data_IF_084178674066
#
_entry.id   IF_084178674066
#
_cell.length_a   1.000
_cell.length_b   1.000
_cell.length_c   1.000
_cell.angle_alpha   90.00
_cell.angle_beta   90.00
_cell.angle_gamma   90.00
#
_symmetry.space_group_name_H-M   'P 1'
#
loop_
_entity.id
_entity.type
_entity.pdbx_description
1 polymer ?
#
# COMPACT_ATOMS: atom_id res chain seq x y z
N UNK A 1 3.72 -9.95 41.31
CA UNK A 1 3.10 -8.89 40.56
C UNK A 1 2.86 -9.51 38.88
N UNK A 2 3.75 -10.93 38.11
CA UNK A 2 3.95 -11.23 37.21
C UNK A 2 3.03 -11.99 37.34
N UNK A 3 3.22 -12.95 38.82
CA UNK A 3 1.48 -13.93 38.94
C UNK A 3 0.49 -13.22 38.97
N UNK A 4 0.26 -11.90 39.80
CA UNK A 4 -1.06 -11.16 40.29
C UNK A 4 -1.15 -11.23 38.85
N UNK A 5 -0.45 -10.57 37.83
CA UNK A 5 -0.84 -10.30 36.34
C UNK A 5 -1.20 -11.61 35.85
N UNK A 6 -0.69 -12.71 36.24
CA UNK A 6 -2.03 -13.86 35.23
C UNK A 6 -3.29 -14.38 35.89
N UNK A 7 -2.63 -14.43 37.12
CA UNK A 7 -4.26 -14.39 37.65
C UNK A 7 -5.35 -13.64 37.52
N UNK A 8 -5.10 -12.20 37.64
CA UNK A 8 -6.39 -11.04 36.62
C UNK A 8 -6.65 -11.62 35.16
N UNK A 9 -5.52 -11.85 34.26
CA UNK A 9 -5.47 -11.65 33.06
C UNK A 9 -6.45 -13.17 32.56
N UNK A 10 -6.70 -14.23 33.86
CA UNK A 10 -7.62 -15.46 33.65
C UNK A 10 -8.94 -15.43 34.52
N UNK A 11 -9.35 -13.96 34.65
CA UNK A 11 -10.65 -13.61 34.96
C UNK A 11 -11.27 -12.66 34.26
N UNK A 12 -11.89 -13.37 32.58
CA UNK A 12 -12.22 -13.38 31.61
C UNK A 12 -13.20 -12.30 31.34
N UNK A 13 -13.87 -11.80 32.60
CA UNK A 13 -14.83 -10.86 32.86
C UNK A 13 -13.93 -8.94 33.15
N UNK A 14 -12.93 -8.31 32.49
CA UNK A 14 -12.40 -7.59 32.35
C UNK A 14 -13.38 -5.83 32.19
N UNK A 15 -14.44 -6.64 31.36
CA UNK A 15 -15.76 -5.97 30.88
C UNK A 15 -16.40 -5.63 31.98
N UNK A 16 -17.06 -6.49 32.71
CA UNK A 16 -17.82 -5.98 33.80
C UNK A 16 -17.00 -5.13 34.75
N UNK A 17 -15.85 -5.31 35.09
CA UNK A 17 -14.67 -4.64 36.39
C UNK A 17 -13.66 -3.40 35.61
N UNK A 18 -13.99 -2.70 34.97
CA UNK A 18 -13.26 -1.21 34.36
C UNK A 18 -12.43 -0.77 35.14
N UNK A 19 -12.95 -1.03 36.69
CA UNK A 19 -12.33 -0.16 37.76
C UNK A 19 -11.03 -0.88 38.13
N UNK A 20 -10.70 -2.44 37.85
CA UNK A 20 -9.52 -3.07 37.77
C UNK A 20 -8.47 -2.91 37.33
N UNK A 21 -8.99 -2.60 35.59
CA UNK A 21 -8.07 -2.27 34.70
C UNK A 21 -7.36 -0.51 34.98
N UNK A 22 -8.25 0.10 35.50
CA UNK A 22 -7.39 1.32 36.12
C UNK A 22 -6.92 1.42 37.07
N UNK A 23 -6.83 0.92 38.18
CA UNK A 23 -6.12 -0.17 38.92
C UNK A 23 -4.86 -0.51 38.85
N UNK A 24 -4.98 -1.44 37.99
CA UNK A 24 -3.60 -1.99 37.19
C UNK A 24 -2.26 -0.74 36.09
N UNK A 25 -3.35 -0.03 35.64
CA UNK A 25 -2.39 1.14 35.22
C UNK A 25 -2.19 2.16 36.45
N UNK A 26 -2.67 2.36 36.96
CA UNK A 26 -2.19 3.12 38.22
C UNK A 26 -0.90 1.95 38.76
N UNK A 27 -1.27 0.89 38.87
CA UNK A 27 0.07 0.33 39.73
C UNK A 27 0.81 0.19 38.67
N UNK A 28 0.91 0.37 37.43
CA UNK A 28 2.29 0.07 36.55
C UNK A 28 2.54 1.58 35.99
N UNK A 29 2.05 2.69 36.71
CA UNK A 29 2.83 3.93 36.71
C UNK A 29 1.63 5.19 36.13
N UNK A 30 0.44 4.86 35.68
CA UNK A 30 -0.93 5.64 35.72
C UNK A 30 -0.88 5.69 34.13
N UNK A 31 -0.40 4.97 33.30
CA UNK A 31 -0.76 5.50 31.49
C UNK A 31 -0.63 3.89 31.25
N UNK A 32 -1.05 3.98 30.26
CA UNK A 32 -1.03 2.64 29.18
C UNK A 32 0.45 2.24 28.67
N UNK A 33 1.57 3.65 28.62
CA UNK A 33 2.09 3.44 28.16
C UNK A 33 3.32 2.75 28.65
N UNK A 34 3.22 2.86 30.39
CA UNK A 34 3.79 2.03 31.31
C UNK A 34 3.44 0.67 31.74
N UNK A 35 2.28 0.67 30.84
CA UNK A 35 1.90 -0.72 31.23
C UNK A 35 1.82 -1.44 30.10
N UNK A 36 2.04 -1.17 28.94
CA UNK A 36 2.49 -1.66 27.32
C UNK A 36 3.79 -2.54 27.88
N UNK A 37 5.09 -2.29 28.06
CA UNK A 37 5.99 -3.16 29.01
C UNK A 37 6.29 -4.07 29.87
N UNK A 38 4.90 -4.00 30.45
CA UNK A 38 4.81 -5.35 31.56
C UNK A 38 4.05 -6.50 30.71
N UNK A 39 2.92 -6.19 30.05
CA UNK A 39 2.19 -6.77 29.53
C UNK A 39 3.33 -7.71 28.12
N UNK A 40 4.23 -6.83 27.63
CA UNK A 40 4.72 -7.38 27.01
C UNK A 40 6.16 -8.05 27.55
N UNK A 41 6.65 -8.15 28.43
CA UNK A 41 7.27 -9.09 29.89
C UNK A 41 7.07 -10.10 30.29
N UNK A 42 5.91 -9.99 30.18
CA UNK A 42 4.45 -11.04 30.68
C UNK A 42 4.65 -12.05 29.46
N UNK A 43 4.51 -11.54 28.19
CA UNK A 43 4.55 -12.63 26.90
C UNK A 43 5.70 -12.96 26.60
N UNK A 44 6.85 -12.37 26.53
CA UNK A 44 8.06 -12.71 26.57
C UNK A 44 8.39 -13.75 27.63
N UNK A 45 8.09 -13.39 28.58
CA UNK A 45 8.37 -14.80 30.01
C UNK A 45 7.82 -15.85 28.86
N UNK A 46 6.43 -16.02 28.81
CA UNK A 46 5.66 -17.17 28.14
C UNK A 46 6.28 -17.93 27.26
N UNK A 47 6.90 -16.89 25.59
CA UNK A 47 7.09 -17.26 24.85
C UNK A 47 8.76 -18.09 25.35
N UNK A 48 10.08 -17.09 25.55
CA UNK A 48 11.08 -17.95 26.52
C UNK A 48 10.94 -18.95 27.10
N UNK A 49 10.10 -19.09 28.12
CA UNK A 49 10.09 -20.16 29.48
C UNK A 49 10.67 -21.54 29.06
N UNK A 50 11.41 -22.02 29.60
CA UNK A 50 11.81 -23.36 29.80
C UNK A 50 10.66 -23.75 30.89
N UNK A 51 9.57 -23.40 30.65
CA UNK A 51 8.42 -23.94 31.93
C UNK A 51 8.92 -26.00 32.24
N UNK A 52 8.67 -26.14 33.29
CA UNK A 52 8.42 -27.80 33.12
C UNK A 52 7.08 -28.23 32.59
N UNK A 53 6.53 -27.13 32.77
CA UNK A 53 4.45 -27.27 32.44
C UNK A 53 4.52 -27.45 31.17
N UNK A 54 4.53 -27.55 29.51
CA UNK A 54 4.43 -27.45 28.46
C UNK A 54 3.20 -26.79 28.15
N UNK A 55 1.76 -26.52 29.10
CA UNK A 55 0.79 -26.24 29.02
C UNK A 55 -0.08 -25.14 29.34
N UNK A 56 0.94 -24.77 30.32
CA UNK A 56 0.65 -23.42 31.04
C UNK A 56 1.24 -22.13 30.31
N UNK A 57 1.58 -22.40 29.34
CA UNK A 57 2.10 -20.84 28.66
C UNK A 57 0.71 -20.77 27.75
N UNK A 58 0.04 -21.87 27.24
CA UNK A 58 -0.90 -21.43 26.49
C UNK A 58 -2.01 -20.64 26.91
N UNK A 59 -2.42 -20.97 28.06
CA UNK A 59 -3.45 -20.02 28.75
C UNK A 59 -3.58 -19.03 28.96
N UNK A 60 -1.92 -18.27 29.55
CA UNK A 60 -1.34 -17.31 29.59
C UNK A 60 -1.22 -16.41 28.76
N UNK A 61 -0.80 -16.92 27.28
CA UNK A 61 -0.68 -16.17 25.91
C UNK A 61 -2.62 -15.75 25.56
N UNK A 62 -3.66 -16.57 25.74
CA UNK A 62 -4.43 -16.47 25.70
C UNK A 62 -5.27 -15.66 26.15
N UNK A 63 -5.28 -15.47 28.02
CA UNK A 63 -5.77 -14.36 28.34
C UNK A 63 -4.63 -13.27 28.29
N UNK A 64 -3.66 -13.05 28.13
CA UNK A 64 -3.51 -11.47 27.62
C UNK A 64 -3.78 -11.12 26.84
N UNK A 65 -3.77 -12.02 25.31
CA UNK A 65 -4.35 -11.62 24.22
C UNK A 65 -6.06 -11.33 24.31
N UNK A 66 -6.77 -11.93 24.89
CA UNK A 66 -8.16 -11.66 25.65
C UNK A 66 -7.90 -10.42 26.18
N UNK A 67 -7.19 -10.08 27.46
CA UNK A 67 -7.25 -8.66 27.46
C UNK A 67 -6.86 -7.85 26.45
N UNK A 68 -6.10 -7.65 25.76
CA UNK A 68 -5.62 -6.74 25.07
C UNK A 68 -7.29 -6.34 23.57
N UNK A 69 -7.78 -7.77 23.62
CA UNK A 69 -8.82 -7.61 23.24
C UNK A 69 -9.72 -6.45 23.88
N UNK A 70 -9.87 -6.69 25.33
CA UNK A 70 -10.68 -6.05 25.93
C UNK A 70 -9.99 -4.34 26.41
N UNK A 71 -9.43 -4.38 26.63
CA UNK A 71 -8.57 -3.16 26.92
C UNK A 71 -8.59 -2.14 25.69
N UNK A 72 -8.24 -2.97 24.67
CA UNK A 72 -8.64 -2.01 22.94
C UNK A 72 -9.61 -1.88 22.75
N UNK A 73 -10.87 -2.84 22.68
CA UNK A 73 -11.49 -2.82 22.15
C UNK A 73 -13.12 -1.99 22.64
N UNK A 74 -13.57 -0.78 22.39
CA UNK A 74 -15.18 -0.61 22.39
C UNK A 74 -16.32 -1.51 22.30
N UNK A 75 -17.65 -1.30 23.17
CA UNK A 75 -18.27 -2.27 23.05
C UNK A 75 -19.21 -2.62 21.51
N UNK A 76 -18.51 -3.63 21.11
CA UNK A 76 -18.84 -3.92 19.65
C UNK A 76 -19.10 -5.40 19.88
N UNK A 77 -20.14 -5.79 20.11
CA UNK A 77 -20.71 -7.53 20.13
C UNK A 77 -20.49 -8.20 18.70
N UNK A 78 -19.86 -7.15 17.35
CA UNK A 78 -19.62 -7.65 16.23
C UNK A 78 -18.41 -7.91 16.23
N UNK A 79 -18.28 -9.27 15.45
CA UNK A 79 -16.66 -9.96 15.58
C UNK A 79 -15.98 -9.49 14.05
N UNK A 80 -16.82 -8.83 13.26
CA UNK A 80 -16.52 -8.37 12.28
C UNK A 80 -16.44 -6.76 12.08
N UNK A 81 -16.75 -5.65 12.81
CA UNK A 81 -16.46 -4.55 13.03
C UNK A 81 -15.31 -4.15 13.74
N UNK A 82 -14.66 -5.40 14.55
CA UNK A 82 -13.07 -4.72 15.38
C UNK A 82 -12.30 -4.62 15.08
N UNK A 83 -12.42 -5.07 13.51
CA UNK A 83 -11.15 -5.48 12.62
C UNK A 83 -10.90 -3.69 11.66
N UNK A 84 -12.01 -3.72 11.86
CA UNK A 84 -11.65 -1.66 11.01
C UNK A 84 -11.75 -1.01 11.99
N UNK A 85 -12.08 -1.00 13.36
CA UNK A 85 -12.19 -0.13 14.66
C UNK A 85 -10.42 0.06 14.76
N UNK A 86 -9.90 1.87 14.89
CA UNK A 86 -8.51 2.28 15.18
C UNK A 86 -8.36 1.47 16.92
N UNK A 87 -7.18 1.08 16.03
CA UNK A 87 -6.24 0.67 17.32
C UNK A 87 -6.38 2.00 18.47
N UNK A 88 -6.88 1.45 19.90
CA UNK A 88 -7.12 2.58 21.27
C UNK A 88 -5.20 3.14 21.89
N UNK A 89 -5.55 3.99 22.46
CA UNK A 89 -3.61 4.30 23.19
C UNK A 89 -3.20 3.02 23.53
N UNK A 90 -3.87 1.84 24.19
CA UNK A 90 -3.26 0.94 24.55
C UNK A 90 -2.77 0.04 23.74
N UNK A 91 -3.05 -0.49 22.41
CA UNK A 91 -2.52 -0.91 21.35
C UNK A 91 -1.56 0.06 20.85
N UNK A 92 -1.42 1.17 20.41
CA UNK A 92 -0.51 2.21 20.44
C UNK A 92 0.75 2.09 21.16
N UNK A 93 0.42 1.82 22.18
CA UNK A 93 1.58 2.00 23.48
C UNK A 93 2.17 0.42 23.28
N UNK A 94 1.72 -0.65 22.91
CA UNK A 94 2.25 -1.81 23.02
C UNK A 94 2.60 -1.72 21.25
N UNK A 95 2.35 -1.14 20.56
CA UNK A 95 2.93 -0.83 19.23
C UNK A 95 4.17 -0.50 19.77
N UNK A 96 4.66 0.66 20.06
CA UNK A 96 6.05 1.43 20.50
C UNK A 96 6.60 0.60 21.70
N UNK A 97 6.46 -0.95 22.15
CA UNK A 97 7.29 -1.64 23.27
C UNK A 97 7.50 -2.94 21.90
N UNK A 98 7.43 -2.63 20.92
CA UNK A 98 8.56 -3.76 19.70
C UNK A 98 7.11 -4.92 20.29
N UNK A 99 6.22 -5.26 20.34
CA UNK A 99 5.14 -5.84 20.17
C UNK A 99 5.00 -6.93 19.04
N UNK A 100 5.41 -6.57 18.16
CA UNK A 100 5.43 -7.66 16.64
C UNK A 100 6.14 -8.89 16.67
N UNK A 101 7.01 -8.45 17.83
CA UNK A 101 8.32 -9.92 17.82
C UNK A 101 7.91 -10.80 18.96
N UNK A 102 7.18 -10.41 20.45
CA UNK A 102 6.26 -11.02 20.55
C UNK A 102 4.91 -11.85 20.41
N UNK A 103 4.31 -11.27 19.39
CA UNK A 103 3.56 -11.99 18.67
C UNK A 103 3.50 -12.82 17.57
N UNK A 104 4.63 -12.51 16.94
CA UNK A 104 5.30 -13.72 16.11
C UNK A 104 5.72 -14.76 16.72
N UNK A 105 6.83 -14.53 18.06
CA UNK A 105 7.80 -15.64 18.53
C UNK A 105 6.16 -16.80 19.18
N UNK A 106 5.43 -15.88 19.85
CA UNK A 106 4.02 -16.96 20.18
C UNK A 106 3.26 -17.90 19.24
N UNK A 107 2.84 -17.14 18.03
CA UNK A 107 2.53 -18.30 16.82
C UNK A 107 3.81 -19.59 16.92
N UNK A 108 5.26 -19.07 16.62
CA UNK A 108 5.94 -19.89 16.22
C UNK A 108 6.30 -20.90 17.14
N UNK A 109 5.63 -20.36 18.67
CA UNK A 109 6.03 -21.46 19.67
C UNK A 109 4.84 -22.79 20.01
N UNK A 110 3.86 -21.80 19.23
CA UNK A 110 2.34 -22.96 19.06
C UNK A 110 2.61 -23.70 18.03
N UNK A 111 2.99 -23.25 16.84
CA UNK A 111 3.22 -24.16 16.00
C UNK A 111 4.24 -25.28 15.76
N UNK A 112 5.39 -24.87 16.73
CA UNK A 112 6.75 -25.57 16.61
C UNK A 112 6.23 -27.15 17.38
N UNK A 113 5.30 -27.33 18.31
CA UNK A 113 4.53 -28.36 19.37
C UNK A 113 4.21 -29.60 18.12
N UNK A 114 4.44 -30.86 18.77
CA UNK A 114 4.38 -31.64 18.19
C UNK A 114 2.68 -32.15 17.83
N UNK A 115 1.78 -31.28 18.84
CA UNK A 115 0.17 -31.37 18.97
C UNK A 115 -0.28 -30.33 19.37
N UNK A 116 -1.21 -29.93 17.82
CA UNK A 116 -1.40 -28.24 19.02
C UNK A 116 -2.94 -28.89 19.61
N UNK A 117 -3.05 -28.21 20.84
CA UNK A 117 -3.92 -28.57 21.86
C UNK A 117 -4.82 -27.28 21.02
N UNK A 118 -6.45 -27.61 21.88
CA UNK A 118 -7.36 -26.87 21.23
C UNK A 118 -7.59 -25.50 21.57
N UNK A 119 -6.61 -25.33 22.21
CA UNK A 119 -6.32 -24.02 23.56
C UNK A 119 -5.39 -23.15 22.47
N UNK A 120 -4.43 -24.35 21.76
CA UNK A 120 -3.29 -23.77 20.80
C UNK A 120 -3.86 -22.98 19.43
N UNK A 121 -4.92 -23.33 18.90
CA UNK A 121 -5.76 -22.50 18.32
C UNK A 121 -6.12 -21.33 18.44
N UNK A 122 -7.11 -21.26 19.81
CA UNK A 122 -7.37 -20.19 20.23
C UNK A 122 -6.70 -19.39 20.52
N UNK A 123 -5.08 -19.22 21.07
CA UNK A 123 -4.00 -18.28 21.20
C UNK A 123 -3.42 -17.32 19.67
N UNK A 124 -3.39 -18.65 18.75
CA UNK A 124 -3.41 -18.40 17.35
C UNK A 124 -4.08 -17.38 16.94
N UNK A 125 -5.26 -17.78 16.82
CA UNK A 125 -6.50 -16.91 16.57
C UNK A 125 -6.55 -15.65 16.75
N UNK A 126 -6.43 -15.70 18.35
CA UNK A 126 -5.95 -14.32 19.17
C UNK A 126 -4.97 -13.57 18.87
N UNK A 127 -3.81 -14.41 18.57
CA UNK A 127 -2.39 -13.44 17.83
C UNK A 127 -2.71 -12.73 16.30
N UNK A 128 -3.61 -13.46 15.77
CA UNK A 128 -3.68 -13.56 14.30
C UNK A 128 -4.65 -12.60 13.52
N UNK A 129 -5.33 -12.20 14.53
CA UNK A 129 -6.49 -11.15 15.41
C UNK A 129 -5.86 -9.68 15.29
N UNK A 130 -5.16 -9.86 16.82
CA UNK A 130 -4.38 -8.73 16.78
C UNK A 130 -2.95 -8.04 15.84
N UNK A 131 -2.84 -9.45 14.55
CA UNK A 131 -1.55 -9.19 14.34
C UNK A 131 -2.28 -7.85 12.95
N UNK A 132 -3.47 -8.42 12.28
CA UNK A 132 -4.78 -8.11 11.44
C UNK A 132 -4.83 -6.46 11.67
N UNK A 133 -5.18 -6.59 13.08
CA UNK A 133 -5.46 -5.11 13.39
C UNK A 133 -4.47 -4.11 13.17
N UNK A 134 -3.43 -4.09 13.71
CA UNK A 134 -1.89 -3.54 13.88
C UNK A 134 -1.47 -3.57 12.24
N UNK A 135 -1.42 -4.45 11.08
CA UNK A 135 -1.24 -4.21 10.13
C UNK A 135 -1.72 -3.44 9.25
N UNK A 136 -3.31 -3.34 9.87
CA UNK A 136 -4.53 -2.31 8.99
C UNK A 136 -3.87 -0.76 9.40
N UNK A 137 -3.28 -0.98 10.83
CA UNK A 137 -3.39 0.63 11.16
C UNK A 137 -2.19 0.84 11.33
N UNK A 138 -0.89 0.55 11.40
CA UNK A 138 0.25 0.60 11.50
C UNK A 138 0.84 1.61 10.43
N UNK A 139 2.47 1.77 10.56
CA UNK A 139 3.34 2.54 9.46
C UNK A 139 3.31 1.51 8.63
N UNK A 140 3.95 1.24 7.35
CA UNK A 140 4.46 0.49 6.82
C UNK A 140 5.77 -0.48 7.17
N UNK A 141 6.66 0.47 8.02
CA UNK A 141 7.98 0.25 9.03
C UNK A 141 7.30 -1.36 9.53
N UNK A 142 5.97 -1.25 9.85
CA UNK A 142 5.71 -2.58 10.43
C UNK A 142 5.50 -3.95 10.11
N UNK A 143 5.38 -3.66 8.76
CA UNK A 143 5.35 -5.06 7.71
C UNK A 143 6.76 -5.20 7.89
N UNK A 144 7.90 -4.74 7.26
CA UNK A 144 9.20 -4.54 7.52
C UNK A 144 9.40 -5.71 8.93
N UNK A 145 9.47 -5.04 10.09
CA UNK A 145 9.52 -5.56 11.25
C UNK A 145 8.58 -7.39 11.55
N UNK A 146 7.58 -7.07 10.78
CA UNK A 146 6.98 -8.70 11.38
C UNK A 146 7.60 -9.41 10.07
N UNK A 147 7.81 -9.77 9.10
CA UNK A 147 8.76 -10.01 8.22
C UNK A 147 9.93 -10.13 8.86
N UNK A 148 11.07 -9.36 9.31
CA UNK A 148 12.19 -9.60 9.89
C UNK A 148 12.20 -10.83 10.91
N UNK A 149 10.74 -10.70 12.19
CA UNK A 149 10.68 -11.54 13.20
C UNK A 149 10.34 -12.66 12.82
N UNK A 150 9.88 -13.31 11.72
CA UNK A 150 9.62 -14.63 10.75
C UNK A 150 8.26 -14.42 10.85
N UNK A 151 6.81 -13.73 10.42
CA UNK A 151 5.92 -13.44 10.66
C UNK A 151 5.47 -14.81 8.74
N UNK A 152 6.30 -14.61 8.34
CA UNK A 152 6.12 -15.37 6.77
C UNK A 152 6.20 -17.45 7.07
N UNK A 153 7.32 -17.32 7.94
CA UNK A 153 7.56 -18.79 8.53
C UNK A 153 6.35 -19.00 9.42
N UNK A 154 6.02 -18.25 10.40
CA UNK A 154 4.47 -18.01 11.01
C UNK A 154 3.37 -18.78 10.29
N UNK A 155 2.84 -18.07 8.71
CA UNK A 155 2.36 -18.44 8.10
C UNK A 155 2.12 -20.02 7.45
N UNK A 156 3.82 -19.97 6.90
CA UNK A 156 3.79 -21.14 6.57
C UNK A 156 3.54 -22.61 7.64
N UNK A 157 3.99 -22.59 8.67
CA UNK A 157 3.86 -23.50 9.83
C UNK A 157 2.18 -23.25 10.15
N UNK A 158 1.46 -22.73 10.37
CA UNK A 158 0.37 -22.47 10.19
C UNK A 158 -0.62 -23.33 9.20
N UNK A 159 -0.54 -22.91 7.58
CA UNK A 159 -0.50 -23.52 6.66
C UNK A 159 -0.28 -25.25 6.27
N UNK A 160 0.62 -25.18 7.27
CA UNK A 160 1.24 -27.05 7.25
C UNK A 160 0.41 -27.91 8.54
N UNK A 161 0.25 -27.16 9.53
CA UNK A 161 -0.75 -27.37 10.69
C UNK A 161 -2.25 -27.54 10.47
N UNK A 162 -3.17 -26.39 9.58
CA UNK A 162 -4.00 -26.21 9.46
C UNK A 162 -5.30 -27.58 8.67
N UNK A 163 -4.46 -28.37 8.26
CA UNK A 163 -5.25 -29.90 7.21
C UNK A 163 -6.24 -30.08 8.06
N UNK A 164 -5.85 -29.99 9.75
CA UNK A 164 -6.56 -30.72 11.24
C UNK A 164 -7.18 -29.92 12.17
N UNK A 165 -6.85 -28.50 11.86
CA UNK A 165 -7.15 -27.37 12.59
C UNK A 165 -8.21 -26.23 12.77
N UNK A 166 -8.70 -26.24 11.13
CA UNK A 166 -10.09 -25.71 11.32
C UNK A 166 -9.82 -24.22 10.36
N UNK A 167 -11.13 -24.49 9.30
CA UNK A 167 -11.04 -23.07 8.57
C UNK A 167 -10.80 -21.27 8.50
N UNK A 168 -10.67 -21.35 9.96
CA UNK A 168 -10.73 -20.06 10.79
C UNK A 168 -9.16 -19.83 10.17
N UNK A 169 -8.16 -20.48 10.94
CA UNK A 169 -6.73 -19.71 10.63
C UNK A 169 -6.37 -20.47 9.12
N UNK A 170 -6.63 -21.19 8.15
CA UNK A 170 -7.00 -20.69 6.71
C UNK A 170 -7.21 -19.82 6.15
N UNK A 171 -8.09 -19.54 7.00
CA UNK A 171 -9.07 -17.64 6.23
C UNK A 171 -7.78 -16.46 6.58
N UNK A 172 -7.43 -16.48 7.93
CA UNK A 172 -6.52 -15.64 8.14
C UNK A 172 -5.18 -15.80 7.28
N UNK A 173 -4.54 -16.94 7.08
CA UNK A 173 -3.49 -17.42 5.98
C UNK A 173 -3.90 -16.63 4.62
N UNK A 174 -5.00 -17.06 4.06
CA UNK A 174 -5.94 -16.37 2.26
C UNK A 174 -5.97 -14.75 2.49
N UNK A 175 -6.16 -14.27 3.91
CA UNK A 175 -6.36 -12.82 4.10
C UNK A 175 -5.13 -12.11 3.79
N UNK A 176 -4.22 -12.86 4.81
CA UNK A 176 -2.70 -12.10 4.74
C UNK A 176 -2.00 -12.32 3.34
N UNK A 177 -2.20 -13.81 2.61
CA UNK A 177 -1.53 -13.75 1.12
C UNK A 177 -2.39 -13.54 0.10
N UNK A 178 -3.55 -12.58 0.15
CA UNK A 178 -4.15 -12.25 -0.92
C UNK A 178 -4.59 -10.74 -0.78
N UNK A 179 -4.89 -9.99 0.56
CA UNK A 179 -5.42 -9.10 0.41
C UNK A 179 -4.38 -7.96 1.76
N UNK A 180 -3.67 -8.57 2.36
CA UNK A 180 -2.53 -7.60 3.30
C UNK A 180 -1.01 -7.27 2.65
N UNK A 181 -0.22 -8.66 2.33
CA UNK A 181 0.73 -8.45 1.74
C UNK A 181 1.09 -8.17 0.45
N UNK A 182 0.30 -8.47 -0.54
CA UNK A 182 0.69 -8.13 -2.26
C UNK A 182 0.13 -6.16 -1.40
N UNK A 183 -0.57 -5.28 -1.15
CA UNK A 183 -0.61 -4.13 -1.65
C UNK A 183 0.67 -3.43 -0.40
N UNK A 184 1.41 -4.21 0.64
CA UNK A 184 2.29 -3.91 1.20
C UNK A 184 3.80 -3.83 0.57
N UNK A 185 3.57 -4.75 -0.71
CA UNK A 185 4.49 -4.64 -2.11
C UNK A 185 4.65 -3.42 -2.51
N UNK A 186 4.19 -2.52 -2.40
CA UNK A 186 4.64 -1.19 -2.95
C UNK A 186 5.59 0.01 -2.25
N UNK A 187 5.96 -0.82 -1.01
CA UNK A 187 6.88 0.16 -0.43
C UNK A 187 8.24 -0.91 -0.44
N UNK A 188 9.71 -0.01 -0.62
CA UNK A 188 10.96 -0.53 -1.06
C UNK A 188 11.31 -1.33 0.19
N UNK A 189 11.30 -0.75 1.40
CA UNK A 189 12.29 -1.79 2.27
C UNK A 189 11.72 -3.08 2.82
N UNK A 190 9.86 -3.29 2.34
CA UNK A 190 8.90 -4.29 2.75
C UNK A 190 9.39 -5.15 1.39
N UNK A 191 9.76 -4.92 0.28
CA UNK A 191 10.12 -5.42 -0.88
C UNK A 191 11.76 -6.23 -0.08
N UNK A 192 12.73 -5.35 0.07
CA UNK A 192 13.98 -6.25 0.57
C UNK A 192 14.15 -7.13 1.85
N UNK A 193 13.23 -6.68 2.76
CA UNK A 193 12.97 -7.75 3.99
C UNK A 193 12.31 -8.54 3.35
N UNK A 194 10.94 -8.83 2.47
CA UNK A 194 10.51 -10.28 2.10
C UNK A 194 11.59 -11.12 1.37
N UNK A 195 12.22 -10.56 0.76
CA UNK A 195 13.45 -11.37 -0.17
C UNK A 195 14.12 -12.34 0.92
N UNK A 196 14.78 -11.88 2.25
CA UNK A 196 14.87 -12.19 3.40
C UNK A 196 14.46 -13.39 4.14
N UNK A 197 13.68 -13.34 3.97
CA UNK A 197 12.07 -14.25 5.03
C UNK A 197 11.94 -14.75 3.87
N UNK A 198 11.78 -14.50 2.68
CA UNK A 198 11.14 -15.81 1.39
C UNK A 198 12.31 -16.91 1.93
N UNK A 199 13.92 -16.67 1.50
CA UNK A 199 14.77 -17.28 1.93
C UNK A 199 14.80 -18.39 3.01
N UNK A 200 14.51 -18.01 4.51
CA UNK A 200 14.36 -18.51 5.23
C UNK A 200 13.26 -19.38 5.58
N UNK A 201 12.06 -19.27 4.53
CA UNK A 201 11.15 -20.38 4.25
C UNK A 201 11.17 -21.40 3.05
N UNK A 202 12.13 -21.22 1.71
CA UNK A 202 12.56 -21.77 0.79
C UNK A 202 11.87 -23.36 0.73
N UNK A 203 12.65 -23.81 1.63
CA UNK A 203 12.90 -25.39 1.85
C UNK A 203 11.14 -25.46 2.38
N UNK A 204 10.60 -25.41 3.31
CA UNK A 204 9.05 -25.56 4.03
C UNK A 204 8.03 -25.61 3.06
N UNK A 205 8.02 -24.33 2.12
CA UNK A 205 7.14 -24.34 1.14
C UNK A 205 7.44 -24.78 -0.36
N UNK A 206 8.86 -25.77 -0.28
CA UNK A 206 8.84 -26.46 -1.65
C UNK A 206 8.61 -27.94 -1.19
N UNK A 207 8.81 -27.89 -0.05
CA UNK A 207 8.06 -30.01 0.43
C UNK A 207 6.88 -30.21 -0.35
N UNK A 208 6.51 -31.55 -0.26
CA UNK A 208 5.38 -32.15 -0.66
C UNK A 208 4.08 -31.31 -0.13
N UNK A 209 4.41 -32.02 1.36
CA UNK A 209 3.26 -32.03 2.31
C UNK A 209 2.69 -30.47 1.94
N UNK A 210 3.65 -29.26 1.87
CA UNK A 210 2.80 -27.79 1.31
C UNK A 210 1.67 -28.05 0.22
N UNK A 211 2.24 -28.46 -0.74
CA UNK A 211 1.81 -28.95 -2.02
C UNK A 211 0.27 -29.09 -1.79
N UNK A 212 -0.22 -29.84 -0.96
CA UNK A 212 -1.01 -30.44 -0.56
C UNK A 212 -1.71 -29.30 -0.10
N UNK A 213 -1.54 -28.55 0.96
CA UNK A 213 -2.72 -27.53 1.70
C UNK A 213 -3.76 -27.28 1.11
N UNK A 214 -4.54 -26.88 1.58
CA UNK A 214 -6.01 -25.97 1.34
C UNK A 214 -5.48 -24.71 0.97
N UNK A 215 -4.20 -24.39 1.29
CA UNK A 215 -4.49 -22.45 0.73
C UNK A 215 -2.87 -22.51 -0.42
N UNK A 216 -2.47 -23.37 -1.07
CA UNK A 216 -1.24 -23.98 -1.66
C UNK A 216 -1.49 -22.96 -2.70
N UNK A 217 -2.69 -22.77 -3.80
CA UNK A 217 -2.64 -21.83 -4.74
C UNK A 217 -2.51 -20.38 -4.40
N UNK A 218 -3.11 -19.97 -3.26
CA UNK A 218 -3.13 -18.72 -2.77
C UNK A 218 -1.22 -18.38 -2.55
N UNK A 219 -0.66 -19.32 -1.75
CA UNK A 219 0.47 -18.99 -1.59
C UNK A 219 1.01 -19.26 -3.42
N UNK A 220 1.38 -19.73 -4.45
CA UNK A 220 1.29 -19.88 -5.19
C UNK A 220 1.59 -17.88 -5.96
N UNK A 221 0.04 -17.80 -5.95
CA UNK A 221 -0.25 -16.19 -6.82
C UNK A 221 0.65 -15.60 -5.44
N UNK A 222 0.97 -15.37 -4.33
CA UNK A 222 1.60 -14.61 -3.53
C UNK A 222 3.08 -14.39 -3.90
N UNK A 223 3.34 -15.46 -4.35
CA UNK A 223 4.96 -15.91 -5.10
C UNK A 223 4.94 -15.41 -6.09
N UNK A 224 3.93 -15.82 -6.99
CA UNK A 224 4.57 -15.31 -8.21
C UNK A 224 4.29 -13.39 -8.02
N UNK A 225 3.36 -13.03 -7.56
CA UNK A 225 3.39 -11.52 -7.34
C UNK A 225 4.64 -10.63 -6.67
N UNK A 226 4.86 -11.74 -5.43
CA UNK A 226 6.18 -11.14 -4.50
C UNK A 226 7.63 -11.25 -5.34
N UNK A 227 7.54 -12.50 -6.54
CA UNK A 227 8.89 -12.51 -7.50
C UNK A 227 8.11 -11.42 -8.24
N UNK A 228 7.36 -11.32 -8.72
CA UNK A 228 7.13 -9.58 -9.93
C UNK A 228 7.69 -8.40 -9.20
N UNK A 229 7.77 -8.28 -7.83
CA UNK A 229 7.95 -6.89 -6.93
C UNK A 229 9.35 -7.14 -6.83
N UNK A 230 10.19 -8.18 -6.24
CA UNK A 230 11.63 -8.58 -5.73
C UNK A 230 12.25 -7.63 -7.57
N UNK A 231 12.16 -8.51 -8.55
CA UNK A 231 12.53 -8.38 -9.45
C UNK A 231 12.59 -6.81 -10.28
N UNK A 232 11.16 -5.98 -9.71
CA UNK A 232 11.06 -4.65 -9.97
C UNK A 232 12.29 -3.75 -8.89
N UNK A 233 12.68 -4.46 -7.80
CA UNK A 233 13.43 -3.69 -6.82
C UNK A 233 14.81 -3.70 -6.70
N UNK A 234 15.19 -5.21 -7.43
CA UNK A 234 16.26 -5.11 -7.99
C UNK A 234 16.60 -4.14 -9.27
N UNK A 235 15.65 -4.28 -10.09
CA UNK A 235 15.78 -3.40 -11.88
C UNK A 235 15.87 -1.82 -11.39
N UNK A 236 15.11 -1.58 -10.06
CA UNK A 236 15.42 -0.32 -9.75
C UNK A 236 16.49 0.16 -8.82
N UNK A 237 16.92 -1.00 -7.92
CA UNK A 237 18.34 -0.83 -7.77
C UNK A 237 19.61 -0.09 -8.29
N UNK A 238 19.60 -0.98 -9.24
CA UNK A 238 20.70 -1.08 -10.82
C UNK A 238 20.22 0.39 -11.29
N UNK A 239 19.08 1.28 -11.75
CA UNK A 239 19.76 1.94 -12.71
C UNK A 239 19.69 3.63 -11.89
N UNK A 240 21.41 3.05 -12.56
CA UNK A 240 22.53 3.88 -12.84
C UNK A 240 21.79 5.76 -12.91
N UNK A 241 20.74 5.94 -14.09
CA UNK A 241 20.19 6.89 -14.82
C UNK A 241 18.67 7.23 -14.17
N UNK A 242 18.39 8.05 -13.68
CA UNK A 242 17.15 8.78 -13.66
C UNK A 242 16.83 9.81 -14.69
N UNK A 243 15.94 9.46 -15.80
CA UNK A 243 15.70 10.96 -16.77
C UNK A 243 15.05 11.55 -15.65
N UNK A 244 14.56 12.97 -16.10
CA UNK A 244 13.61 14.21 -15.69
C UNK A 244 13.26 15.07 -16.70
N UNK A 245 11.99 15.58 -16.69
CA UNK A 245 11.77 16.22 -17.84
C UNK A 245 11.29 17.80 -17.30
N UNK A 246 11.95 19.12 -18.48
CA UNK A 246 11.44 19.98 -17.60
C UNK A 246 9.94 20.31 -17.32
N UNK A 247 9.56 21.16 -16.35
CA UNK A 247 8.21 21.16 -16.00
C UNK A 247 7.62 22.77 -16.92
N UNK A 248 8.61 23.51 -17.23
CA UNK A 248 8.16 24.39 -18.42
C UNK A 248 7.44 23.62 -19.47
N UNK A 249 6.46 23.77 -19.38
CA UNK A 249 5.13 22.81 -20.69
C UNK A 249 5.79 23.55 -22.46
N UNK A 250 6.20 24.70 -22.27
CA UNK A 250 6.89 25.14 -23.19
C UNK A 250 8.37 24.91 -24.15
N UNK A 251 9.12 23.77 -23.08
CA UNK A 251 10.37 23.46 -23.34
C UNK A 251 10.13 22.15 -23.62
N UNK A 252 9.83 21.27 -22.65
CA UNK A 252 9.94 19.55 -23.30
C UNK A 252 10.86 19.10 -23.72
N UNK A 253 11.95 19.56 -22.59
CA UNK A 253 13.23 19.24 -22.73
C UNK A 253 13.49 17.77 -21.64
N UNK A 254 13.72 16.57 -21.92
CA UNK A 254 14.45 15.39 -21.53
C UNK A 254 15.76 15.72 -20.96
N UNK A 255 16.12 15.51 -19.51
CA UNK A 255 17.47 15.82 -18.95
C UNK A 255 17.91 14.48 -18.18
N UNK A 256 19.09 14.48 -17.96
CA UNK A 256 19.96 13.15 -16.63
C UNK A 256 19.61 14.41 -15.69
N UNK A 257 19.30 13.19 -14.69
CA UNK A 257 19.05 14.11 -13.08
C UNK A 257 20.33 14.70 -12.72
N UNK A 258 21.53 14.61 -13.47
CA UNK A 258 22.87 15.72 -12.76
C UNK A 258 22.33 16.93 -13.71
N UNK A 259 21.75 16.87 -15.29
CA UNK A 259 21.84 18.10 -15.92
C UNK A 259 20.95 18.57 -15.77
N UNK A 260 20.14 18.43 -14.89
CA UNK A 260 18.81 19.76 -14.25
C UNK A 260 19.23 20.72 -13.14
N UNK A 261 19.43 22.09 -13.78
CA UNK A 261 19.62 23.10 -12.98
C UNK A 261 18.81 23.52 -11.69
N UNK A 262 18.03 22.97 -11.25
CA UNK A 262 17.07 22.91 -10.09
C UNK A 262 15.46 22.87 -10.22
N UNK A 263 15.64 22.01 -8.83
CA UNK A 263 13.61 21.88 -8.42
C UNK A 263 13.01 22.89 -7.70
N UNK A 264 12.11 23.40 -8.03
CA UNK A 264 11.27 24.61 -7.20
C UNK A 264 11.58 24.85 -5.98
N UNK A 265 11.88 25.71 -5.22
CA UNK A 265 12.61 25.77 -3.77
C UNK A 265 11.12 25.75 -2.63
N UNK A 266 10.22 26.43 -3.47
CA UNK A 266 8.97 26.08 -2.54
C UNK A 266 8.58 24.91 -2.18
N UNK A 267 7.89 24.42 -3.43
CA UNK A 267 7.30 22.86 -3.71
C UNK A 267 7.70 21.57 -3.53
N UNK A 268 9.20 21.64 -4.06
CA UNK A 268 10.08 20.75 -4.34
C UNK A 268 9.53 19.59 -6.01
N UNK A 269 8.38 20.10 -6.32
CA UNK A 269 7.70 19.27 -6.53
C UNK A 269 7.88 19.35 -8.68
N UNK A 270 8.57 20.29 -8.84
CA UNK A 270 8.39 20.86 -10.38
C UNK A 270 9.81 21.01 -10.73
N UNK A 271 10.71 20.16 -11.88
CA UNK A 271 11.86 20.29 -12.28
C UNK A 271 12.44 21.22 -13.45
N UNK A 272 13.28 21.70 -12.98
CA UNK A 272 13.77 22.82 -14.53
C UNK A 272 14.73 22.95 -14.83
N UNK A 273 15.12 22.76 -16.70
CA UNK A 273 16.70 22.45 -16.95
C UNK A 273 17.08 23.94 -17.20
N UNK A 274 16.55 25.00 -16.85
CA UNK A 274 17.23 26.23 -16.45
C UNK A 274 16.06 26.98 -15.87
N UNK A 275 16.65 28.31 -14.94
CA UNK A 275 16.26 28.90 -14.08
C UNK A 275 15.31 29.88 -14.95
N UNK A 276 15.50 29.73 -16.45
CA UNK A 276 14.86 30.93 -17.48
C UNK A 276 13.46 29.84 -17.65
N UNK A 277 13.14 28.39 -17.99
CA UNK A 277 12.36 27.80 -17.52
C UNK A 277 11.83 27.91 -16.31
N UNK A 278 12.25 28.08 -15.47
CA UNK A 278 11.67 28.24 -14.25
C UNK A 278 10.66 29.67 -13.67
N UNK A 279 11.55 30.48 -14.26
CA UNK A 279 10.62 31.80 -14.76
C UNK A 279 9.73 32.32 -15.23
N UNK A 280 9.23 31.46 -16.43
CA UNK A 280 8.68 31.04 -17.18
C UNK A 280 7.55 30.79 -16.50
N UNK A 281 7.48 29.45 -16.26
CA UNK A 281 6.29 28.67 -15.39
C UNK A 281 6.11 29.34 -14.26
N UNK A 282 6.66 30.00 -13.36
CA UNK A 282 6.59 30.74 -12.27
C UNK A 282 5.59 31.52 -13.02
N UNK A 283 5.74 32.54 -13.67
CA UNK A 283 4.65 33.44 -14.12
C UNK A 283 3.13 32.72 -15.07
N UNK A 284 3.58 31.96 -15.33
CA UNK A 284 2.35 31.15 -16.11
C UNK A 284 1.07 30.25 -15.25
N UNK A 285 1.38 30.74 -14.05
CA UNK A 285 0.66 30.07 -13.21
C UNK A 285 1.25 29.37 -12.01
N UNK A 286 2.32 29.11 -11.75
CA UNK A 286 3.01 28.01 -10.87
C UNK A 286 3.35 28.64 -9.33
N UNK A 287 3.43 29.89 -9.38
CA UNK A 287 3.45 31.26 -8.30
C UNK A 287 2.16 30.75 -7.59
N UNK A 288 0.93 30.59 -8.01
CA UNK A 288 -0.61 31.13 -6.99
C UNK A 288 -0.63 28.78 -6.96
N UNK A 289 -0.53 28.05 -7.27
CA UNK A 289 -0.16 26.62 -6.45
C UNK A 289 0.73 26.23 -5.98
N UNK A 290 1.95 26.78 -6.07
CA UNK A 290 3.21 26.66 -5.28
C UNK A 290 2.78 25.98 -4.24
N UNK A 291 2.76 26.11 -2.95
CA UNK A 291 2.24 25.92 -2.02
C UNK A 291 1.91 24.32 -1.78
N UNK A 292 0.61 24.53 -2.30
CA UNK A 292 -0.24 23.74 -2.51
C UNK A 292 -0.05 22.15 -3.38
N UNK A 293 0.84 22.48 -4.47
CA UNK A 293 1.24 21.39 -5.09
C UNK A 293 2.25 20.29 -4.23
N UNK A 294 2.59 20.78 -2.49
CA UNK A 294 2.90 20.20 -2.04
C UNK A 294 2.45 18.80 -1.76
N UNK A 295 0.74 18.94 -1.44
CA UNK A 295 -0.06 17.87 -0.91
C UNK A 295 -0.72 17.12 -1.94
N UNK A 296 -0.76 17.19 -3.16
CA UNK A 296 -1.37 16.65 -4.38
C UNK A 296 0.07 16.16 -4.46
N UNK A 297 0.65 16.48 -5.11
CA UNK A 297 1.97 15.44 -5.60
C UNK A 297 2.53 14.32 -5.10
N UNK A 298 3.37 13.39 -5.05
CA UNK A 298 4.38 12.62 -4.54
C UNK A 298 5.65 12.97 -3.86
N UNK A 299 5.49 14.04 -2.63
CA UNK A 299 6.44 15.47 -2.37
C UNK A 299 7.00 14.99 -0.57
N UNK A 300 8.26 15.92 -0.09
CA UNK A 300 9.24 15.44 0.43
C UNK A 300 8.47 16.00 1.92
N UNK A 301 7.36 16.63 2.07
CA UNK A 301 6.94 17.85 3.43
C UNK A 301 6.20 17.01 4.38
N UNK A 302 4.86 16.81 3.86
CA UNK A 302 3.72 16.03 4.93
C UNK A 302 3.50 14.66 4.46
N UNK A 303 4.84 13.65 3.85
CA UNK A 303 4.17 12.57 3.22
C UNK A 303 4.57 11.44 4.33
N UNK A 304 4.11 10.48 4.91
CA UNK A 304 4.53 9.12 5.70
C UNK A 304 5.78 8.52 4.75
N UNK A 305 5.60 8.30 3.15
CA UNK A 305 6.84 7.99 2.56
C UNK A 305 8.08 8.61 2.46
N UNK A 306 9.19 7.79 2.51
CA UNK A 306 10.81 7.87 2.57
C UNK A 306 11.17 8.34 1.05
N UNK A 307 11.93 9.02 0.81
CA UNK A 307 12.28 9.64 -0.98
C UNK A 307 12.64 8.50 -1.40
N UNK A 308 13.21 7.31 -1.06
CA UNK A 308 13.26 5.93 -1.83
C UNK A 308 11.85 5.14 -2.25
N UNK A 309 10.94 5.02 -1.55
CA UNK A 309 9.93 4.58 -1.17
C UNK A 309 9.37 5.39 -2.50
N UNK A 310 8.95 6.60 -2.66
CA UNK A 310 8.49 8.05 -3.43
C UNK A 310 8.95 7.42 -4.70
N UNK A 311 10.14 7.20 -4.99
CA UNK A 311 11.01 6.91 -6.19
C UNK A 311 10.82 5.48 -6.65
N UNK A 312 10.50 4.59 -5.77
CA UNK A 312 10.45 2.95 -6.09
C UNK A 312 8.54 3.03 -6.83
N UNK A 313 7.74 3.64 -5.76
CA UNK A 313 6.25 3.67 -6.35
C UNK A 313 5.87 4.43 -7.46
N UNK A 314 6.83 5.23 -8.14
CA UNK A 314 6.49 5.87 -9.07
C UNK A 314 7.38 5.06 -10.44
N UNK A 315 7.93 4.60 -10.14
CA UNK A 315 8.81 3.09 -10.56
C UNK A 315 8.15 2.12 -10.77
N UNK A 316 7.38 1.69 -10.16
CA UNK A 316 6.29 0.50 -10.27
C UNK A 316 5.05 1.05 -10.85
N UNK A 317 4.49 2.48 -11.03
CA UNK A 317 3.90 2.96 -12.01
C UNK A 317 4.36 2.41 -13.31
N UNK A 318 5.27 3.62 -13.39
CA UNK A 318 5.87 3.50 -14.48
C UNK A 318 6.20 1.92 -15.36
N UNK A 319 6.25 0.72 -14.36
CA UNK A 319 6.79 -0.50 -15.09
C UNK A 319 5.45 -1.21 -15.32
N UNK A 320 4.38 -1.06 -14.17
CA UNK A 320 3.04 -1.60 -15.18
C UNK A 320 2.83 -0.96 -15.95
N UNK A 321 2.65 0.80 -16.20
CA UNK A 321 2.15 1.60 -17.40
C UNK A 321 2.93 1.29 -18.67
N UNK A 322 4.24 0.74 -18.73
CA UNK A 322 4.49 0.03 -19.83
C UNK A 322 4.22 -1.42 -20.20
N UNK A 323 3.90 -2.17 -19.44
CA UNK A 323 3.75 -3.54 -19.44
C UNK A 323 1.65 -3.61 -20.31
N UNK A 324 1.26 -2.23 -19.28
CA UNK A 324 -0.08 -2.31 -19.46
C UNK A 324 -0.24 -1.48 -20.43
N UNK A 325 0.29 -0.56 -21.17
CA UNK A 325 0.07 0.64 -22.13
C UNK A 325 -0.81 0.04 -23.34
N UNK A 326 -1.04 -0.97 -24.04
CA UNK A 326 -1.27 -1.53 -24.69
C UNK A 326 -3.38 -1.19 -24.29
N UNK A 327 -3.30 -1.74 -23.37
CA UNK A 327 -4.54 -1.95 -22.69
C UNK A 327 -5.21 -0.40 -22.15
N UNK A 328 -4.11 0.58 -21.62
CA UNK A 328 -4.47 1.48 -21.12
C UNK A 328 -5.25 3.04 -22.17
N UNK A 329 -4.15 2.48 -23.54
CA UNK A 329 -4.31 3.33 -25.10
C UNK A 329 -5.68 3.07 -25.26
N UNK A 330 -6.09 1.84 -25.63
CA UNK A 330 -7.24 1.51 -25.74
C UNK A 330 -8.34 1.69 -24.98
N UNK A 331 -8.36 1.54 -24.02
CA UNK A 331 -9.62 2.08 -22.73
C UNK A 331 -9.32 3.92 -23.42
N UNK A 332 -8.32 4.36 -23.18
CA UNK A 332 -8.07 6.02 -23.18
C UNK A 332 -9.25 6.36 -25.04
N UNK A 333 -8.70 5.43 -25.95
CA UNK A 333 -9.36 5.68 -27.30
C UNK A 333 -10.64 5.63 -27.66
N UNK A 334 -11.30 4.85 -26.35
CA UNK A 334 -12.84 4.18 -25.99
C UNK A 334 -13.40 5.27 -25.57
N UNK A 335 -12.86 5.83 -24.52
CA UNK A 335 -13.43 6.91 -23.95
C UNK A 335 -13.24 8.03 -24.80
N UNK A 336 -12.55 8.50 -25.27
CA UNK A 336 -12.28 9.53 -26.75
C UNK A 336 -13.25 9.44 -27.43
N UNK A 337 -13.51 8.34 -27.89
CA UNK A 337 -14.40 8.30 -29.21
C UNK A 337 -15.47 8.39 -27.99
N UNK A 338 -16.37 7.84 -26.85
CA UNK A 338 -17.26 7.93 -26.77
C UNK A 338 -17.90 9.48 -26.11
N UNK A 339 -16.61 10.47 -26.22
CA UNK A 339 -17.59 11.66 -25.71
C UNK A 339 -17.69 12.80 -27.01
N UNK A 340 -18.98 13.31 -27.06
CA UNK A 340 -19.06 14.63 -27.80
C UNK A 340 -18.52 15.44 -27.13
N UNK A 341 -17.37 16.28 -28.26
CA UNK A 341 -16.65 16.87 -28.65
C UNK A 341 -16.85 18.20 -27.23
N UNK A 342 -15.87 18.03 -26.06
CA UNK A 342 -17.00 18.99 -24.41
C UNK A 342 -17.52 20.50 -25.32
N UNK A 343 -18.34 21.07 -24.79
CA UNK A 343 -18.75 22.51 -24.49
C UNK A 343 -17.64 23.51 -25.01
N UNK A 344 -16.63 23.21 -24.66
CA UNK A 344 -15.15 24.34 -24.77
C UNK A 344 -14.60 24.12 -26.07
N UNK A 345 -14.34 22.67 -27.06
CA UNK A 345 -14.15 22.88 -27.99
C UNK A 345 -12.41 22.30 -28.14
N UNK A 346 -12.15 21.74 -26.86
CA UNK A 346 -10.71 21.02 -26.43
C UNK A 346 -10.92 19.40 -25.99
N UNK A 347 -10.42 18.73 -26.47
CA UNK A 347 -10.53 17.46 -26.23
C UNK A 347 -9.97 16.95 -24.21
N UNK A 348 -10.98 16.12 -23.96
CA UNK A 348 -11.26 15.98 -22.58
C UNK A 348 -9.68 15.40 -21.86
N UNK A 349 -9.57 15.90 -20.79
CA UNK A 349 -7.85 15.50 -20.07
C UNK A 349 -8.44 13.95 -19.58
N UNK A 350 -7.29 13.26 -19.60
CA UNK A 350 -7.93 11.88 -19.28
C UNK A 350 -6.72 11.62 -18.01
N UNK A 351 -7.43 10.25 -16.85
CA UNK A 351 -6.61 10.29 -15.98
C UNK A 351 -6.27 8.97 -15.83
N UNK A 352 -5.58 8.06 -15.71
CA UNK A 352 -5.19 6.63 -15.10
C UNK A 352 -5.12 6.41 -14.03
N UNK A 353 -5.72 5.74 -13.40
CA UNK A 353 -5.38 5.63 -11.64
C UNK A 353 -4.76 4.08 -11.85
N UNK A 354 -3.73 3.75 -10.98
CA UNK A 354 -3.06 2.40 -10.67
C UNK A 354 -3.68 2.07 -9.10
N UNK A 355 -4.57 1.29 -8.78
CA UNK A 355 -4.92 0.81 -7.34
C UNK A 355 -3.93 -0.09 -7.42
N UNK A 356 -2.97 -0.43 -6.20
CA UNK A 356 -2.17 -0.65 -5.41
C UNK A 356 -2.61 -1.58 -4.11
N UNK A 357 -3.79 -1.07 -3.76
CA UNK A 357 -4.77 -2.08 -2.87
C UNK A 357 -5.05 -2.71 -3.23
N UNK A 358 -4.97 -3.55 -4.36
CA UNK A 358 -5.58 -4.55 -5.07
C UNK A 358 -4.31 -5.39 -5.70
N UNK A 359 -4.29 -6.70 -6.00
CA UNK A 359 -3.61 -8.03 -6.46
C UNK A 359 -3.95 -8.66 -7.28
N UNK A 360 -4.01 -8.56 -8.33
CA UNK A 360 -3.19 -7.74 -9.11
C UNK A 360 -3.43 -6.14 -9.00
N UNK A 361 -2.82 -5.13 -9.44
CA UNK A 361 -3.37 -3.90 -9.16
C UNK A 361 -4.15 -3.44 -10.64
N UNK A 362 -5.76 -3.23 -9.90
CA UNK A 362 -6.74 -2.48 -11.00
C UNK A 362 -6.41 -1.22 -11.72
N UNK A 363 -6.39 -1.10 -12.17
CA UNK A 363 -6.00 -0.28 -13.74
C UNK A 363 -7.46 0.65 -13.81
N UNK A 364 -7.47 1.80 -14.12
CA UNK A 364 -9.20 2.52 -14.56
C UNK A 364 -8.51 3.63 -15.44
N UNK A 365 -9.01 4.21 -16.52
CA UNK A 365 -8.91 5.58 -17.00
C UNK A 365 -10.18 6.09 -16.71
N UNK A 366 -9.88 7.28 -16.62
CA UNK A 366 -11.13 8.33 -16.29
C UNK A 366 -11.20 9.51 -17.00
N UNK A 367 -12.20 10.27 -17.10
CA UNK A 367 -12.08 11.96 -17.90
C UNK A 367 -12.09 12.85 -16.79
N UNK A 368 -10.53 13.65 -16.48
CA UNK A 368 -10.38 14.59 -15.35
C UNK A 368 -11.24 15.68 -15.06
N UNK A 369 -12.24 15.82 -16.81
CA UNK A 369 -12.61 17.15 -16.61
C UNK A 369 -14.36 16.51 -15.80
N UNK A 370 -14.81 15.28 -15.78
CA UNK A 370 -16.42 14.64 -15.88
C UNK A 370 -16.43 14.26 -14.25
N UNK A 371 -15.75 15.04 -13.25
CA UNK A 371 -15.55 15.23 -11.50
C UNK A 371 -15.66 13.84 -10.87
N UNK A 372 -14.77 13.72 -9.95
CA UNK A 372 -13.30 12.49 -9.13
C UNK A 372 -15.19 11.78 -8.92
N UNK A 373 -16.22 11.71 -8.80
CA UNK A 373 -16.93 10.66 -8.66
C UNK A 373 -16.91 8.83 -7.64
N UNK A 374 -15.82 8.74 -9.16
CA UNK A 374 -15.61 7.35 -9.07
C UNK A 374 -14.15 7.22 -8.58
N UNK A 375 -13.69 8.12 -8.01
CA UNK A 375 -12.53 8.70 -7.22
C UNK A 375 -12.65 9.18 -5.50
N UNK A 376 -13.88 8.27 -5.34
CA UNK A 376 -14.22 8.86 -3.82
C UNK A 376 -12.86 8.63 -2.70
N UNK A 377 -13.11 9.33 -1.89
CA UNK A 377 -11.26 9.20 -0.45
C UNK A 377 -10.34 9.81 -1.07
N UNK A 378 -10.22 10.28 -2.76
CA UNK A 378 -9.59 11.67 -3.17
C UNK A 378 -9.54 12.98 -2.21
N UNK A 379 -8.61 13.30 -1.66
CA UNK A 379 -8.19 14.87 -1.03
C UNK A 379 -7.76 15.69 -2.28
N UNK A 380 -9.01 15.53 -3.61
CA UNK A 380 -9.01 16.08 -4.73
C UNK A 380 -10.23 16.91 -4.74
N UNK A 381 -11.39 16.68 -3.95
CA UNK A 381 -12.14 17.23 -3.49
C UNK A 381 -12.52 18.22 -2.19
N UNK A 382 -12.78 19.29 -2.25
CA UNK A 382 -13.27 20.00 -0.86
C UNK A 382 -14.51 19.27 -0.19
N UNK A 383 -14.64 19.35 0.86
CA UNK A 383 -15.65 19.31 1.55
C UNK A 383 -17.19 19.57 1.12
N UNK A 384 -17.72 20.08 -0.59
CA UNK A 384 -18.69 20.78 -0.95
C UNK A 384 -18.60 19.87 -2.31
N UNK A 385 -18.00 18.26 -2.39
CA UNK A 385 -17.49 18.02 -3.53
C UNK A 385 -16.96 18.78 -4.73
N UNK A 386 -16.43 19.73 -5.02
CA UNK A 386 -16.00 20.79 -5.81
C UNK A 386 -14.34 20.02 -5.68
N UNK A 387 -13.81 20.08 -7.67
CA UNK A 387 -12.77 19.64 -7.75
C UNK A 387 -11.37 20.72 -6.55
N UNK A 388 -10.60 20.66 -6.00
CA UNK A 388 -9.40 21.13 -5.32
C UNK A 388 -8.72 21.94 -6.67
N UNK A 389 -8.32 23.32 -5.94
CA UNK A 389 -8.07 24.27 -7.26
C UNK A 389 -6.56 23.80 -7.59
N UNK A 390 -6.05 23.16 -6.70
CA UNK A 390 -4.66 22.00 -7.20
C UNK A 390 -4.53 21.07 -8.01
N UNK A 391 -6.04 20.52 -8.43
CA UNK A 391 -6.38 19.15 -9.73
C UNK A 391 -7.05 20.08 -10.15
N UNK A 392 -7.52 21.78 -10.32
CA UNK A 392 -7.43 22.17 -11.38
C UNK A 392 -6.69 22.91 -11.84
N UNK A 393 -5.39 23.10 -11.26
CA UNK A 393 -4.38 23.55 -12.22
C UNK A 393 -3.55 22.74 -13.06
N UNK A 394 -3.34 21.00 -12.17
CA UNK A 394 -2.86 19.63 -12.98
C UNK A 394 -3.72 19.35 -14.30
N UNK A 395 -4.76 19.50 -14.20
CA UNK A 395 -5.55 19.30 -15.09
C UNK A 395 -5.09 20.56 -16.21
N UNK A 396 -5.70 21.29 -16.05
CA UNK A 396 -5.42 22.52 -16.88
C UNK A 396 -3.81 22.77 -17.40
N UNK A 397 -2.67 22.41 -16.73
CA UNK A 397 -1.34 22.07 -17.53
C UNK A 397 -1.30 20.78 -18.85
N UNK A 398 -2.18 19.68 -17.66
CA UNK A 398 -2.20 18.73 -18.79
C UNK A 398 -3.13 18.96 -20.34
N UNK A 399 -4.02 19.52 -19.91
CA UNK A 399 -4.83 20.44 -21.26
C UNK A 399 -3.65 21.77 -22.50
N UNK A 400 -2.94 22.46 -21.21
CA UNK A 400 -1.66 23.29 -21.97
C UNK A 400 -0.69 22.27 -22.83
N UNK A 401 -0.51 21.50 -22.23
CA UNK A 401 0.86 20.53 -22.74
C UNK A 401 0.49 19.50 -23.88
N UNK A 402 -0.54 19.63 -24.62
CA UNK A 402 -1.12 19.31 -26.01
C UNK A 402 -1.19 18.03 -25.96
N UNK A 403 -1.29 16.73 -24.93
CA UNK A 403 -0.93 15.41 -24.42
C UNK A 403 0.54 15.03 -23.78
N UNK A 404 1.59 15.84 -23.91
CA UNK A 404 2.51 15.49 -23.56
C UNK A 404 2.92 15.43 -22.14
N UNK A 405 1.66 15.93 -21.68
CA UNK A 405 1.53 15.60 -19.90
C UNK A 405 0.40 14.33 -19.64
N UNK A 406 0.20 13.33 -19.28
CA UNK A 406 -0.92 12.27 -19.04
C UNK A 406 -0.97 12.13 -17.21
N UNK A 407 -2.04 12.58 -16.78
CA UNK A 407 -2.19 12.26 -15.50
C UNK A 407 -2.56 11.09 -14.70
N UNK A 408 -1.94 10.82 -13.89
CA UNK A 408 -1.53 9.25 -13.54
C UNK A 408 -2.10 9.52 -12.22
N UNK A 409 -2.57 8.43 -11.50
CA UNK A 409 -2.59 8.47 -10.29
C UNK A 409 -2.35 6.91 -9.64
N UNK A 410 -2.02 6.90 -7.99
CA UNK A 410 -1.82 5.69 -7.61
C UNK A 410 -2.30 5.93 -6.21
N UNK A 411 -3.23 4.52 -5.77
CA UNK A 411 -3.70 4.73 -4.67
C UNK A 411 -2.97 3.27 -4.02
N UNK A 412 -2.63 3.49 -2.95
CA UNK A 412 -2.09 2.47 -2.27
C UNK A 412 -2.58 2.01 -0.57
N UNK A 413 -2.39 1.08 0.13
CA UNK A 413 -3.09 0.86 1.19
C UNK A 413 -2.75 1.76 2.42
N UNK A 414 -3.51 2.78 2.81
CA UNK A 414 -3.16 3.51 3.66
C UNK A 414 -4.52 3.79 4.16
N UNK A 415 -4.99 4.35 5.78
CA UNK A 415 -6.11 4.29 6.28
C UNK A 415 -6.19 5.93 7.03
N UNK A 416 -6.57 6.84 6.41
CA UNK A 416 -7.45 7.02 5.18
C UNK A 416 -6.85 6.41 3.84
N UNK A 417 -7.57 6.06 2.96
CA UNK A 417 -7.25 5.42 1.49
C UNK A 417 -6.29 6.54 1.12
N UNK A 418 -5.12 7.02 0.53
CA UNK A 418 -5.16 8.45 0.06
C UNK A 418 -4.93 8.01 -1.37
N UNK A 419 -4.50 9.41 -2.62
CA UNK A 419 -3.92 8.63 -4.01
C UNK A 419 -2.97 10.11 -4.53
N UNK A 420 -1.76 9.43 -4.99
CA UNK A 420 -1.21 10.75 -5.26
C UNK A 420 -1.06 10.65 -6.71
N UNK A 421 -0.79 12.22 -7.09
CA UNK A 421 -0.59 12.31 -8.51
C UNK A 421 0.74 12.03 -8.95
N UNK A 422 0.89 11.58 -10.19
CA UNK A 422 2.10 11.18 -10.82
C UNK A 422 1.99 11.65 -12.35
N UNK A 423 2.41 12.77 -12.47
CA UNK A 423 2.22 13.18 -13.81
C UNK A 423 3.33 12.28 -15.22
N UNK A 424 2.99 11.56 -15.84
CA UNK A 424 4.07 11.26 -16.68
C UNK A 424 4.10 11.70 -17.67
N UNK A 425 5.62 12.37 -18.93
CA UNK A 425 5.48 13.04 -19.71
C UNK A 425 6.00 11.88 -21.10
N UNK A 426 5.59 13.02 -22.19
CA UNK A 426 6.04 12.52 -23.41
C UNK A 426 7.13 13.71 -24.19
N UNK A 427 8.23 13.68 -24.60
CA UNK A 427 8.83 13.97 -25.58
C UNK A 427 8.06 14.62 -26.17
N UNK A 428 7.15 14.22 -26.80
CA UNK A 428 6.02 14.79 -27.98
C UNK A 428 4.67 14.59 -28.05
N UNK A 429 3.87 15.67 -28.60
CA UNK A 429 2.27 15.45 -28.49
C UNK A 429 2.05 14.47 -29.52
N UNK A 430 2.72 14.29 -30.45
CA UNK A 430 2.18 13.33 -31.54
C UNK A 430 1.47 12.23 -31.20
N UNK A 431 1.94 11.16 -30.13
CA UNK A 431 1.36 10.03 -29.55
C UNK A 431 0.05 10.46 -29.25
N UNK A 432 -0.52 11.50 -28.43
CA UNK A 432 -1.80 11.79 -28.12
C UNK A 432 -2.80 12.23 -29.21
N UNK A 433 -1.98 13.27 -30.35
CA UNK A 433 -2.84 13.24 -31.71
C UNK A 433 -3.42 12.09 -32.36
N UNK A 434 -2.11 11.39 -32.29
CA UNK A 434 -2.53 9.72 -32.95
C UNK A 434 -3.75 9.38 -32.25
N UNK A 435 -3.58 9.47 -31.12
CA UNK A 435 -5.18 8.74 -29.75
C UNK A 435 -6.31 9.69 -30.42
N UNK A 436 -6.15 11.03 -30.42
CA UNK A 436 -7.66 11.59 -31.06
C UNK A 436 -7.92 10.93 -32.19
N UNK A 437 -6.92 10.90 -33.26
CA UNK A 437 -7.54 10.77 -34.33
C UNK A 437 -7.86 9.48 -34.53
N UNK A 438 -7.03 8.51 -34.05
CA UNK A 438 -8.01 6.90 -33.83
C UNK A 438 -9.31 7.33 -33.08
N UNK A 439 -9.88 7.80 -31.82
CA UNK A 439 -10.93 8.09 -31.88
C UNK A 439 -11.90 8.53 -32.37
N UNK A 440 -11.15 9.68 -33.29
CA UNK A 440 -12.20 10.22 -34.32
C UNK A 440 -12.82 9.31 -35.17
N UNK A 441 -12.10 8.53 -35.38
CA UNK A 441 -12.00 7.15 -36.71
C UNK A 441 -13.20 6.01 -35.63
N UNK A 442 -12.97 5.41 -34.70
CA UNK A 442 -13.66 4.51 -33.92
C UNK A 442 -15.17 5.55 -34.01
N UNK A 443 -15.07 6.75 -33.51
CA UNK A 443 -16.62 7.63 -33.67
C UNK A 443 -17.16 7.59 -35.06
N UNK A 444 -16.62 7.90 -36.11
CA UNK A 444 -17.53 7.72 -37.61
C UNK A 444 -17.25 6.21 -38.05
N UNK A 445 -16.89 4.69 -37.07
CA UNK A 445 -17.36 3.85 -37.57
C UNK A 445 -16.39 3.13 -38.49
N UNK A 446 -15.62 3.63 -38.82
CA UNK A 446 -14.48 3.44 -39.47
C UNK A 446 -13.45 2.54 -38.83
N UNK A 447 -13.30 2.17 -37.58
CA UNK A 447 -12.56 1.78 -36.78
C UNK A 447 -13.62 0.59 -36.15
N UNK A 448 -14.05 -0.65 -35.73
CA UNK A 448 -14.63 -1.19 -34.80
C UNK A 448 -13.94 -1.15 -33.65
N UNK A 449 -14.70 -1.24 -32.42
CA UNK A 449 -13.58 -1.15 -30.81
C UNK A 449 -13.19 -2.66 -30.96
N UNK A 450 -13.26 -3.62 -31.29
CA UNK A 450 -12.63 -4.92 -31.41
C UNK A 450 -11.12 -4.58 -32.26
N UNK A 451 -11.15 -3.68 -33.33
CA UNK A 451 -9.93 -3.27 -33.62
C UNK A 451 -8.85 -2.42 -33.16
N UNK A 452 -9.47 -1.58 -32.43
CA UNK A 452 -8.17 -0.64 -31.40
C UNK A 452 -7.56 -1.15 -30.84
N UNK A 453 -7.09 -2.50 -30.04
CA UNK A 453 -5.84 -2.88 -29.76
C UNK A 453 -4.95 -3.19 -30.79
N UNK A 454 -4.88 -3.24 -32.64
CA UNK A 454 -4.31 -3.60 -33.52
C UNK A 454 -3.87 -2.35 -34.19
N UNK A 455 -4.77 -1.47 -34.29
CA UNK A 455 -4.16 0.31 -33.96
C UNK A 455 -3.16 0.99 -33.15
N UNK A 456 -3.63 0.63 -32.28
CA UNK A 456 -2.59 0.97 -31.25
C UNK A 456 -1.27 0.67 -31.45
N UNK A 457 -0.67 -1.06 -31.05
CA UNK A 457 0.12 -1.01 -32.00
C UNK A 457 1.29 -0.26 -32.89
N UNK A 458 0.65 0.48 -33.86
CA UNK A 458 1.31 1.31 -34.83
C UNK A 458 1.20 2.52 -34.17
N UNK A 459 0.56 2.84 -33.30
CA UNK A 459 0.72 4.42 -32.62
C UNK A 459 1.95 3.86 -31.39
N UNK A 460 2.20 3.04 -30.91
CA UNK A 460 3.27 2.51 -29.76
C UNK A 460 4.34 2.70 -30.46
N UNK A 461 4.14 2.07 -31.61
CA UNK A 461 6.32 2.76 -32.57
C UNK A 461 6.34 4.19 -32.87
N UNK A 462 5.53 4.59 -32.55
CA UNK A 462 5.83 6.09 -32.78
C UNK A 462 6.03 6.45 -31.94
N UNK A 463 5.26 6.09 -30.50
CA UNK A 463 5.25 6.58 -29.23
C UNK A 463 6.70 6.65 -28.96
N UNK A 464 7.91 7.81 -29.11
CA UNK A 464 8.91 7.79 -28.19
C UNK A 464 8.90 7.52 -26.72
N UNK A 465 9.99 7.86 -26.16
CA UNK A 465 10.55 6.85 -25.16
C UNK A 465 9.75 8.08 -23.57
N UNK A 466 8.55 6.99 -23.13
CA UNK A 466 7.43 8.15 -22.21
C UNK A 466 8.19 7.69 -21.13
N UNK A 467 9.05 9.21 -21.00
CA UNK A 467 10.00 9.04 -19.25
C UNK A 467 9.10 9.44 -18.52
N UNK A 468 9.78 8.64 -17.15
CA UNK A 468 8.98 9.27 -15.48
C UNK A 468 9.92 10.41 -15.05
N UNK A 469 9.03 10.96 -14.86
CA UNK A 469 9.22 12.29 -14.37
C UNK A 469 9.37 11.70 -13.01
N UNK A 470 10.67 12.09 -11.71
CA UNK A 470 10.79 12.07 -10.51
C UNK A 470 10.72 13.55 -10.40
#
# INVERSE_FOLDING_TARGET
MLNDIGGFLADSDVRSHPERLEEMIDAAGGSMDDFAPLILGYLRGCTQQQSPDPDLPLDYVHHVLTFIKHADAFPVDCEHEWMTIPVGSFGRALYEADFAEELVSAVLLFCDGDKPHDDAQYAIDGCMKLMYRMVFMSSPAFWAEFLERGFLRALVLITLKCETHGWRLNHYVRFFLQVQLPPALVYYYIVGTLEESLEKVRGLISGDDFKRCAVYAQWQHFLAHAQERLDAHDEFAFRTVAYKTCDNLRCGSIEYTECIAGRCSGCQAFYYCSRRCQKVDWKAGHRTFCDSHQRLLLTQKEQRLLFVERSFLRYLVHRKYLNERRSILAQQVTILAAQTVGERGAPPVLFTLFDFQKSPPLITVYIADVGLEGLKGLELKEPDGTPSPEWEDLVERARRSQGRMQLHGVRILESPPHVWVIPLRSESAEGYERLLDLAGRVRAGEVEETGVPEEIEGILGSLGNVVEVH
#
